data_IF_015790957038
#
_entry.id   IF_015790957038
#
_cell.length_a   1.000
_cell.length_b   1.000
_cell.length_c   1.000
_cell.angle_alpha   90.00
_cell.angle_beta   90.00
_cell.angle_gamma   90.00
#
_symmetry.space_group_name_H-M   'P 1'
#
loop_
_entity.id
_entity.type
_entity.pdbx_description
1 polymer ?
#
# COMPACT_ATOMS: atom_id res chain seq x y z
N UNK A 1 -23.02 -10.58 -12.04
CA UNK A 1 -22.95 -8.77 -11.65
C UNK A 1 -22.05 -8.38 -10.81
N UNK A 2 -21.27 -6.98 -12.21
CA UNK A 2 -20.26 -6.80 -12.13
C UNK A 2 -20.19 -5.55 -10.80
N UNK A 3 -19.56 -6.07 -10.02
CA UNK A 3 -18.98 -5.83 -8.42
C UNK A 3 -17.86 -4.29 -8.94
N UNK A 4 -18.55 -2.78 -9.91
CA UNK A 4 -17.88 -2.02 -9.77
C UNK A 4 -17.15 -1.45 -8.54
N UNK A 5 -16.31 -2.11 -8.22
CA UNK A 5 -15.33 -1.68 -6.98
C UNK A 5 -14.99 0.00 -7.10
N UNK A 6 -15.72 0.50 -6.86
CA UNK A 6 -15.43 2.01 -7.16
C UNK A 6 -14.29 2.75 -6.02
N UNK A 7 -13.05 3.08 -6.23
CA UNK A 7 -12.46 3.67 -5.29
C UNK A 7 -12.80 4.80 -4.50
N UNK A 8 -13.42 4.80 -3.01
CA UNK A 8 -13.48 6.13 -2.70
C UNK A 8 -11.89 6.51 -1.64
N UNK A 9 -11.76 7.79 -1.96
CA UNK A 9 -11.02 8.66 -0.89
C UNK A 9 -11.79 9.78 -0.56
N UNK A 10 -11.40 9.52 0.81
CA UNK A 10 -12.03 10.42 1.96
C UNK A 10 -10.71 11.21 2.74
N UNK A 11 -11.14 12.64 2.62
CA UNK A 11 -9.99 13.55 3.44
C UNK A 11 -10.66 13.63 4.98
N UNK A 12 -9.58 13.93 6.41
CA UNK A 12 -10.63 14.32 7.36
C UNK A 12 -8.88 15.42 7.53
N UNK A 13 -9.52 16.72 8.24
CA UNK A 13 -8.44 17.33 9.09
C UNK A 13 -9.26 18.29 9.89
N UNK A 14 -8.37 18.24 11.31
CA UNK A 14 -8.71 19.55 12.42
C UNK A 14 -8.09 20.57 12.66
N UNK A 15 -7.37 20.52 11.36
CA UNK A 15 -6.98 22.28 11.30
C UNK A 15 -7.96 23.49 11.03
N UNK A 16 -9.00 23.29 10.51
CA UNK A 16 -9.99 24.02 10.13
C UNK A 16 -11.55 23.81 11.09
N UNK A 17 -11.28 22.90 12.37
CA UNK A 17 -12.07 23.32 12.86
C UNK A 17 -12.31 23.66 14.78
N UNK A 18 -12.84 24.20 15.14
CA UNK A 18 -12.21 25.07 16.11
C UNK A 18 -11.40 24.42 17.33
N UNK A 19 -11.00 24.54 18.14
CA UNK A 19 -9.89 23.83 19.44
C UNK A 19 -11.16 23.16 20.04
N UNK A 20 -12.13 23.18 20.84
CA UNK A 20 -12.63 22.92 21.16
C UNK A 20 -13.65 21.44 20.84
N UNK A 21 -14.08 21.91 19.64
CA UNK A 21 -14.81 20.39 18.87
C UNK A 21 -13.75 19.40 17.82
N UNK A 22 -12.66 19.53 17.92
CA UNK A 22 -11.49 19.51 17.24
C UNK A 22 -11.64 17.31 17.96
N UNK A 23 -11.48 16.92 18.84
CA UNK A 23 -11.71 15.42 19.91
C UNK A 23 -12.75 15.33 18.85
N UNK A 24 -13.97 15.60 19.29
CA UNK A 24 -15.53 15.01 19.06
C UNK A 24 -15.46 15.24 17.28
N UNK A 25 -15.13 16.10 16.70
CA UNK A 25 -15.40 15.86 15.07
C UNK A 25 -14.66 14.75 14.75
N UNK A 26 -13.23 14.93 15.40
CA UNK A 26 -12.42 13.45 14.70
C UNK A 26 -12.75 11.79 15.28
N UNK A 27 -13.53 11.95 16.51
CA UNK A 27 -14.25 10.66 16.96
C UNK A 27 -15.16 10.30 15.97
N UNK A 28 -15.74 11.25 15.71
CA UNK A 28 -17.18 11.03 14.84
C UNK A 28 -16.66 10.64 13.46
N UNK A 29 -15.65 11.61 12.70
CA UNK A 29 -15.03 11.20 11.15
C UNK A 29 -13.98 9.69 11.15
N UNK A 30 -13.95 9.02 12.12
CA UNK A 30 -13.25 8.05 12.26
C UNK A 30 -14.65 6.79 12.57
N UNK A 31 -15.17 6.90 13.19
CA UNK A 31 -16.27 6.32 13.26
C UNK A 31 -16.79 5.71 11.86
N UNK A 32 -17.16 6.64 11.37
CA UNK A 32 -17.74 6.73 9.71
C UNK A 32 -16.91 6.03 8.67
N UNK A 33 -15.48 6.52 8.78
CA UNK A 33 -14.51 6.41 7.66
C UNK A 33 -13.79 5.18 8.18
N UNK A 34 -13.25 4.37 9.35
CA UNK A 34 -12.23 3.69 9.39
C UNK A 34 -12.24 2.56 10.74
N UNK A 35 -13.01 3.36 12.03
CA UNK A 35 -12.89 2.44 13.34
C UNK A 35 -13.70 3.44 14.44
N UNK A 36 -14.57 2.97 15.21
CA UNK A 36 -14.82 3.51 16.49
C UNK A 36 -13.25 3.71 17.52
N UNK A 37 -13.16 5.20 17.52
CA UNK A 37 -11.82 5.05 18.92
C UNK A 37 -12.56 6.83 19.30
N UNK A 38 -11.38 7.26 20.72
CA UNK A 38 -11.41 8.09 21.34
C UNK A 38 -9.68 8.76 21.26
N UNK A 39 -9.71 10.16 20.85
CA UNK A 39 -8.79 10.91 20.74
C UNK A 39 -8.53 11.44 22.41
N UNK A 40 -7.38 11.80 22.66
CA UNK A 40 -7.11 12.55 23.90
C UNK A 40 -6.03 13.33 23.55
N UNK A 41 -5.98 14.88 23.69
CA UNK A 41 -4.83 15.33 23.89
C UNK A 41 -4.18 16.08 24.89
N UNK A 42 -2.77 16.51 25.20
CA UNK A 42 -2.71 17.30 25.90
C UNK A 42 -2.35 19.10 25.35
N UNK A 43 -2.08 19.20 24.21
CA UNK A 43 -2.07 20.39 23.72
C UNK A 43 -2.82 21.08 24.15
N UNK A 44 -3.06 22.65 24.38
CA UNK A 44 -3.96 23.59 24.66
C UNK A 44 -4.62 23.74 23.30
N UNK A 45 -4.25 23.90 22.26
CA UNK A 45 -4.22 24.05 20.87
C UNK A 45 -5.54 22.63 20.44
N UNK A 46 -5.63 21.30 20.96
CA UNK A 46 -6.81 20.66 21.01
C UNK A 46 -5.95 19.50 20.26
N UNK A 47 -6.83 18.74 19.47
CA UNK A 47 -5.85 18.01 18.39
C UNK A 47 -5.54 18.13 17.08
N UNK A 48 -4.37 18.26 16.88
CA UNK A 48 -4.27 18.58 15.10
C UNK A 48 -3.74 17.13 14.40
N UNK A 49 -4.67 16.82 13.29
CA UNK A 49 -4.32 15.59 12.89
C UNK A 49 -5.15 15.55 11.55
N UNK A 50 -4.17 15.03 10.59
CA UNK A 50 -4.70 14.67 9.43
C UNK A 50 -4.64 13.58 8.78
N UNK A 51 -5.84 13.04 7.66
CA UNK A 51 -5.97 11.47 7.67
C UNK A 51 -6.76 11.44 6.15
N UNK A 52 -5.80 10.73 5.06
CA UNK A 52 -6.52 10.44 4.15
C UNK A 52 -6.66 9.28 3.80
N UNK A 53 -7.72 8.55 3.73
CA UNK A 53 -8.15 7.20 3.84
C UNK A 53 -8.71 6.54 2.14
N UNK A 54 -7.93 5.65 1.76
CA UNK A 54 -8.49 5.22 0.58
C UNK A 54 -9.27 3.78 0.71
N UNK A 55 -10.50 3.53 0.09
CA UNK A 55 -11.00 2.00 0.63
C UNK A 55 -10.84 1.30 -1.31
N UNK A 56 -10.34 -0.19 -0.81
CA UNK A 56 -9.86 -0.67 -1.69
C UNK A 56 -10.58 -2.36 -1.71
N UNK A 57 -10.82 -2.98 -2.71
CA UNK A 57 -11.77 -4.26 -3.13
C UNK A 57 -10.67 -5.04 -1.94
N UNK A 58 -11.48 -5.23 -0.66
CA UNK A 58 -10.80 -6.41 0.02
C UNK A 58 -9.77 -5.29 1.10
N UNK A 59 -9.57 -4.33 0.95
CA UNK A 59 -8.06 -3.51 1.83
C UNK A 59 -8.98 -2.07 2.00
N UNK A 60 -8.36 -1.37 3.63
CA UNK A 60 -8.34 -0.07 3.39
C UNK A 60 -6.96 0.00 3.59
N UNK A 61 -6.43 1.38 2.79
CA UNK A 61 -4.90 1.78 3.30
C UNK A 61 -5.61 3.67 4.03
N UNK A 62 -4.41 4.50 5.14
CA UNK A 62 -4.89 5.68 5.04
C UNK A 62 -3.41 6.27 5.13
N UNK A 63 -3.12 7.46 4.86
CA UNK A 63 -1.75 8.14 5.78
C UNK A 63 -2.28 9.12 6.56
N UNK A 64 -1.53 8.95 8.13
CA UNK A 64 -2.15 9.91 8.93
C UNK A 64 -1.29 10.25 9.66
N UNK A 65 -1.02 11.69 9.83
CA UNK A 65 -0.20 12.52 10.58
C UNK A 65 -0.82 13.69 11.47
N UNK A 66 -0.39 13.39 12.66
CA UNK A 66 -0.93 14.10 13.93
C UNK A 66 0.22 14.71 14.77
N UNK A 67 0.09 15.78 15.61
CA UNK A 67 0.28 15.83 17.00
C UNK A 67 0.76 14.44 17.57
N UNK A 68 1.16 14.75 19.24
CA UNK A 68 1.39 13.59 19.96
C UNK A 68 -0.37 13.60 20.85
N UNK A 69 -0.83 12.82 20.46
CA UNK A 69 -1.92 12.08 21.40
C UNK A 69 -1.96 11.03 21.81
N UNK A 70 -3.21 10.49 22.06
CA UNK A 70 -3.51 9.08 22.39
C UNK A 70 -4.83 8.43 21.88
N UNK A 71 -4.85 7.48 21.34
CA UNK A 71 -5.64 7.08 20.54
C UNK A 71 -6.09 5.30 21.51
N UNK A 72 -7.92 5.25 21.75
CA UNK A 72 -8.65 4.78 22.72
C UNK A 72 -9.60 3.59 21.96
N UNK A 73 -9.44 2.68 21.68
CA UNK A 73 -10.37 1.76 21.54
C UNK A 73 -10.74 1.35 22.62
N UNK A 74 -11.95 1.41 23.45
CA UNK A 74 -12.38 1.15 24.76
C UNK A 74 -13.04 -0.34 24.67
N UNK A 75 -13.15 -1.39 25.28
CA UNK A 75 -14.32 -2.44 25.18
C UNK A 75 -16.08 -1.84 24.75
N UNK A 76 -16.13 -0.47 25.68
CA UNK A 76 -17.91 -0.24 25.14
C UNK A 76 -17.42 0.24 23.39
N UNK A 77 -16.44 1.05 23.14
CA UNK A 77 -16.57 1.31 21.72
C UNK A 77 -15.99 -0.16 20.66
N UNK A 78 -15.73 -1.13 20.99
CA UNK A 78 -15.45 -2.70 20.31
C UNK A 78 -16.75 -3.13 20.09
N UNK A 79 -17.63 -3.09 21.18
CA UNK A 79 -18.77 -3.63 21.26
C UNK A 79 -20.27 -3.09 20.25
N UNK A 80 -20.03 -1.33 20.60
CA UNK A 80 -21.01 -0.60 20.34
C UNK A 80 -21.20 -0.08 18.30
N UNK A 81 -19.64 -0.13 18.29
CA UNK A 81 -18.72 0.02 16.60
C UNK A 81 -17.87 -1.08 16.33
N UNK A 82 -18.30 -2.35 15.99
CA UNK A 82 -17.99 -3.35 15.59
C UNK A 82 -17.01 -3.45 14.45
N UNK A 83 -15.61 -3.76 14.29
CA UNK A 83 -15.08 -3.34 13.01
C UNK A 83 -13.99 -4.93 13.33
N UNK A 84 -14.37 -5.96 12.48
CA UNK A 84 -12.97 -7.07 12.48
C UNK A 84 -12.53 -7.45 10.87
N UNK A 85 -11.32 -6.61 11.70
CA UNK A 85 -10.02 -6.42 10.93
C UNK A 85 -8.69 -6.12 11.90
N UNK A 86 -7.92 -6.75 10.98
CA UNK A 86 -6.32 -6.70 11.36
C UNK A 86 -6.06 -5.38 10.81
N UNK A 87 -5.39 -4.47 11.90
CA UNK A 87 -4.73 -3.05 11.33
C UNK A 87 -3.42 -3.43 11.48
N UNK A 88 -2.17 -3.20 10.25
CA UNK A 88 -0.90 -2.90 10.38
C UNK A 88 -0.85 -1.29 9.95
N UNK A 89 0.01 -0.96 10.94
CA UNK A 89 0.37 0.48 11.59
C UNK A 89 2.18 0.59 10.92
N UNK A 90 2.23 0.97 10.04
CA UNK A 90 3.60 1.20 9.71
C UNK A 90 3.87 2.83 10.48
N UNK A 91 5.05 3.08 11.21
CA UNK A 91 5.40 4.81 11.84
C UNK A 91 6.64 4.90 10.92
N UNK A 92 6.02 5.87 10.35
CA UNK A 92 7.19 6.86 9.43
C UNK A 92 7.65 7.99 9.78
N UNK A 93 7.31 8.39 10.89
CA UNK A 93 8.04 9.15 11.95
C UNK A 93 7.10 9.24 13.15
N UNK A 94 8.30 9.58 14.47
CA UNK A 94 7.47 10.09 15.57
C UNK A 94 7.79 8.75 16.36
N UNK A 95 7.29 8.51 17.79
CA UNK A 95 7.50 7.87 18.73
C UNK A 95 6.25 7.17 18.76
N UNK A 96 6.00 5.91 19.47
CA UNK A 96 4.85 5.78 19.71
C UNK A 96 5.05 4.42 20.76
N UNK A 97 3.69 4.22 21.92
CA UNK A 97 3.34 2.85 22.45
C UNK A 97 2.25 2.61 21.91
N UNK A 98 1.94 1.34 22.22
CA UNK A 98 0.22 0.07 21.70
C UNK A 98 0.67 -0.98 22.98
N UNK A 99 -0.74 -0.24 23.38
CA UNK A 99 -1.18 -1.25 24.90
C UNK A 99 -2.56 -1.99 24.09
N UNK A 100 -2.38 -3.39 24.48
CA UNK A 100 -3.34 -4.22 23.84
C UNK A 100 -3.06 -5.90 25.17
N UNK A 101 -4.10 -6.13 25.61
CA UNK A 101 -4.20 -6.99 27.10
C UNK A 101 -3.17 -6.99 27.74
N UNK A 102 -2.15 -7.46 28.17
CA UNK A 102 -0.75 -6.91 29.41
C UNK A 102 0.37 -6.69 28.53
N UNK A 103 0.60 -6.45 27.10
CA UNK A 103 1.86 -6.57 26.40
C UNK A 103 1.23 -4.67 25.95
N UNK A 104 2.91 -4.02 26.17
CA UNK A 104 3.18 -3.04 26.33
C UNK A 104 4.19 -3.16 24.93
N UNK A 105 3.98 -2.36 23.70
CA UNK A 105 4.99 -2.37 22.58
C UNK A 105 5.74 -0.51 22.86
N UNK A 106 6.88 -0.89 22.27
CA UNK A 106 7.33 0.99 21.58
C UNK A 106 7.85 0.60 20.56
N UNK A 107 7.38 1.58 19.78
CA UNK A 107 7.52 1.33 18.50
C UNK A 107 8.10 3.28 17.99
N UNK A 108 9.35 2.77 16.91
CA UNK A 108 9.32 4.14 16.35
C UNK A 108 9.53 3.97 15.06
N UNK A 109 10.36 4.92 14.28
CA UNK A 109 10.19 5.19 12.75
C UNK A 109 11.16 3.62 12.12
N UNK A 110 10.07 3.24 11.18
CA UNK A 110 10.41 2.41 10.76
C UNK A 110 9.66 0.85 11.32
N UNK A 111 8.95 1.02 12.43
CA UNK A 111 8.49 -0.15 12.96
C UNK A 111 7.44 -0.32 12.07
N UNK A 112 6.53 -1.66 12.69
CA UNK A 112 5.26 -1.83 11.68
C UNK A 112 4.39 -2.45 13.46
N UNK A 113 3.56 -2.11 13.82
CA UNK A 113 2.75 -2.42 14.44
C UNK A 113 1.36 -3.46 13.95
N UNK A 114 0.83 -4.95 14.45
CA UNK A 114 0.12 -5.36 13.96
C UNK A 114 -0.85 -5.69 14.92
N UNK A 115 -1.98 -5.40 15.17
CA UNK A 115 -3.21 -5.59 16.03
C UNK A 115 -4.53 -5.79 15.61
N UNK A 116 -5.27 -6.89 16.43
CA UNK A 116 -6.37 -7.42 16.14
C UNK A 116 -7.29 -6.12 16.55
N UNK A 117 -8.15 -5.46 15.55
CA UNK A 117 -9.42 -4.66 16.25
C UNK A 117 -10.61 -5.12 16.46
N UNK A 118 -10.71 -6.02 16.73
CA UNK A 118 -11.83 -6.91 17.98
C UNK A 118 -11.46 -6.69 19.10
N UNK A 119 -10.17 -6.41 19.43
CA UNK A 119 -9.33 -6.32 20.88
C UNK A 119 -9.29 -5.05 21.73
N UNK A 120 -9.47 -4.63 22.73
CA UNK A 120 -9.51 -2.88 23.36
C UNK A 120 -7.90 -2.67 23.01
N UNK A 121 -7.82 -1.58 22.75
CA UNK A 121 -6.42 -1.12 22.99
C UNK A 121 -6.41 -0.13 23.22
N UNK A 122 -5.05 0.73 23.30
CA UNK A 122 -4.33 1.86 23.42
C UNK A 122 -3.21 2.21 22.50
N UNK A 123 -3.32 3.46 21.93
CA UNK A 123 -2.34 3.80 20.61
C UNK A 123 -1.83 4.79 20.99
N UNK A 124 -0.68 5.12 21.95
CA UNK A 124 -0.04 6.66 22.19
C UNK A 124 0.85 7.47 20.76
N UNK A 125 1.08 8.14 21.00
CA UNK A 125 2.04 8.56 20.16
C UNK A 125 2.45 9.73 21.01
N UNK A 126 4.12 9.79 21.40
CA UNK A 126 4.82 10.76 22.39
C UNK A 126 5.35 11.79 21.35
N UNK A 127 5.24 11.94 20.06
CA UNK A 127 6.18 13.40 19.19
C UNK A 127 4.96 12.99 18.31
N UNK A 128 4.99 14.14 17.46
CA UNK A 128 4.23 14.30 16.20
C UNK A 128 4.84 13.38 15.23
N UNK A 129 4.03 12.76 14.40
CA UNK A 129 3.71 11.35 14.14
C UNK A 129 3.24 11.56 12.52
N UNK A 130 3.54 10.31 11.78
CA UNK A 130 3.10 10.33 10.31
C UNK A 130 3.26 8.33 10.83
N UNK A 131 2.21 7.95 10.45
CA UNK A 131 2.06 6.41 10.31
C UNK A 131 1.32 6.10 8.81
N UNK A 132 1.30 5.19 7.82
CA UNK A 132 0.57 4.22 6.89
C UNK A 132 -0.45 3.19 7.44
N UNK A 133 -1.23 3.25 7.65
CA UNK A 133 -2.23 2.54 8.31
C UNK A 133 -2.77 1.69 6.97
N UNK A 134 -2.79 0.09 7.21
CA UNK A 134 -3.66 -1.23 6.12
C UNK A 134 -4.60 -1.75 6.95
N UNK A 135 -5.48 -1.45 6.80
CA UNK A 135 -6.85 -2.39 7.02
C UNK A 135 -7.59 -3.55 6.68
N UNK A 136 -6.81 -4.33 7.04
CA UNK A 136 -7.06 -5.71 6.36
C UNK A 136 -8.61 -6.72 7.12
N UNK A 137 -9.73 -6.54 6.07
CA UNK A 137 -10.75 -6.97 7.02
C UNK A 137 -10.31 -8.66 7.37
N UNK A 138 -10.54 -9.11 8.12
CA UNK A 138 -10.48 -10.68 8.91
C UNK A 138 -10.66 -11.54 8.21
N UNK A 139 -12.27 -11.07 7.38
CA UNK A 139 -12.63 -12.04 6.60
C UNK A 139 -11.91 -12.73 4.98
N UNK A 140 -10.49 -11.85 4.65
CA UNK A 140 -9.65 -11.33 3.90
C UNK A 140 -8.33 -12.30 4.26
N UNK A 141 -8.16 -12.63 5.12
CA UNK A 141 -7.14 -13.15 6.00
C UNK A 141 -6.76 -14.78 5.54
N UNK A 142 -6.28 -15.45 5.20
CA UNK A 142 -6.46 -16.63 4.81
C UNK A 142 -6.18 -17.18 6.18
N UNK A 143 -6.58 -18.74 5.93
CA UNK A 143 -6.89 -19.28 7.20
C UNK A 143 -5.53 -19.21 7.54
N UNK A 144 -4.21 -19.70 7.14
CA UNK A 144 -2.95 -20.10 7.84
C UNK A 144 -2.22 -18.36 8.82
N UNK A 145 -2.63 -17.40 8.46
CA UNK A 145 -3.04 -17.01 9.69
C UNK A 145 -3.84 -17.07 10.69
N UNK A 146 -4.87 -17.81 10.68
CA UNK A 146 -5.45 -17.67 12.25
C UNK A 146 -4.84 -18.26 13.75
N UNK A 147 -3.83 -18.86 13.26
CA UNK A 147 -3.10 -19.51 14.37
C UNK A 147 -2.02 -18.51 15.05
N UNK A 148 -1.56 -17.32 14.17
CA UNK A 148 -0.89 -16.09 14.40
C UNK A 148 -2.01 -15.31 14.94
N UNK A 149 -2.89 -14.93 14.30
CA UNK A 149 -3.75 -13.65 15.06
C UNK A 149 -4.23 -14.27 16.99
N UNK A 150 -3.51 -15.12 17.56
CA UNK A 150 -3.50 -15.51 18.46
C UNK A 150 -2.48 -15.19 19.06
N UNK A 151 -1.34 -14.36 18.50
CA UNK A 151 -0.19 -13.43 18.65
C UNK A 151 0.21 -12.58 18.93
N UNK A 152 -0.84 -12.01 18.11
CA UNK A 152 -1.08 -10.50 18.66
C UNK A 152 -1.50 -9.75 19.58
N UNK A 153 -1.07 -8.36 19.75
CA UNK A 153 -0.32 -7.55 19.59
C UNK A 153 1.73 -8.19 18.63
N UNK A 154 1.44 -7.39 17.29
CA UNK A 154 3.57 -8.00 17.26
C UNK A 154 3.41 -6.45 16.94
N UNK A 155 4.88 -6.48 17.03
CA UNK A 155 5.72 -5.60 16.36
C UNK A 155 7.11 -5.91 15.68
N UNK A 156 6.95 -5.64 14.71
CA UNK A 156 7.93 -5.89 13.41
C UNK A 156 8.87 -4.98 13.37
N UNK A 157 10.19 -5.26 13.80
CA UNK A 157 11.27 -3.99 13.79
C UNK A 157 12.03 -4.23 12.30
N UNK A 158 12.35 -3.12 11.51
CA UNK A 158 13.24 -3.04 10.77
C UNK A 158 14.82 -3.77 11.17
N UNK A 159 14.78 -4.76 11.14
CA UNK A 159 16.13 -5.19 11.37
C UNK A 159 16.98 -6.24 9.86
N UNK A 160 18.29 -6.01 9.59
CA UNK A 160 18.72 -6.62 8.36
C UNK A 160 18.06 -7.78 8.20
N UNK A 161 17.69 -7.40 6.96
CA UNK A 161 17.45 -9.27 5.93
C UNK A 161 15.69 -9.08 5.59
N UNK A 162 15.07 -10.24 5.44
CA UNK A 162 13.70 -10.19 4.63
C UNK A 162 12.80 -8.66 5.25
N UNK A 163 12.71 -8.98 6.83
CA UNK A 163 11.70 -8.30 7.30
C UNK A 163 11.87 -6.71 6.70
N UNK A 164 13.72 -6.37 7.16
CA UNK A 164 13.58 -4.75 6.70
C UNK A 164 13.04 -4.58 4.98
N UNK A 165 13.37 -5.32 4.39
CA UNK A 165 12.86 -5.32 2.72
C UNK A 165 11.66 -5.36 2.50
N UNK A 166 11.01 -6.69 3.16
CA UNK A 166 9.37 -6.44 3.33
C UNK A 166 8.87 -5.15 3.57
N UNK A 167 9.20 -4.40 5.03
CA UNK A 167 8.86 -3.98 5.15
C UNK A 167 8.59 -1.83 4.22
N UNK A 168 10.14 -1.83 4.24
CA UNK A 168 10.42 -0.87 2.75
C UNK A 168 9.61 -1.10 2.29
N UNK A 169 9.44 -2.25 0.76
CA UNK A 169 8.38 -2.67 -0.06
C UNK A 169 6.90 -2.26 0.24
N UNK A 170 6.39 -2.44 1.52
CA UNK A 170 5.27 -2.20 1.68
C UNK A 170 4.67 -0.75 2.03
N UNK A 171 6.07 -0.07 2.25
CA UNK A 171 6.12 1.36 2.67
C UNK A 171 5.81 2.11 1.15
N UNK A 172 6.98 1.88 0.54
CA UNK A 172 7.17 2.47 -0.97
C UNK A 172 5.67 1.90 -1.86
N UNK A 173 5.12 1.07 -1.69
CA UNK A 173 3.76 0.28 -2.16
C UNK A 173 2.73 1.16 -2.14
N UNK A 174 2.65 1.81 -0.96
CA UNK A 174 1.40 1.91 -0.16
C UNK A 174 1.72 3.85 -0.39
N UNK A 175 2.49 3.88 -0.44
CA UNK A 175 2.99 5.86 -0.60
C UNK A 175 2.57 5.90 -2.22
N UNK A 176 3.19 5.42 -2.97
CA UNK A 176 3.28 5.28 -4.29
C UNK A 176 2.03 4.95 -4.72
N UNK A 177 0.64 4.46 -4.27
CA UNK A 177 -0.52 4.06 -4.73
C UNK A 177 -1.14 5.18 -4.43
N UNK A 178 -0.82 5.33 -2.77
CA UNK A 178 -1.86 6.62 -2.51
C UNK A 178 -1.17 8.15 -3.37
N UNK A 179 -0.43 8.41 -3.86
CA UNK A 179 -0.01 9.42 -4.46
C UNK A 179 -0.77 9.54 -5.87
N UNK A 180 -0.61 8.12 -6.41
CA UNK A 180 -1.39 8.18 -7.59
C UNK A 180 -2.35 7.12 -7.85
N UNK A 181 -3.20 6.98 -7.42
CA UNK A 181 -4.66 5.78 -7.24
C UNK A 181 -4.94 5.80 -8.85
N UNK A 182 -4.94 3.75 -9.06
CA UNK A 182 -5.38 3.68 -10.11
C UNK A 182 -6.59 2.26 -10.05
N UNK A 183 -7.58 2.72 -10.39
CA UNK A 183 -8.33 2.16 -9.65
C UNK A 183 -8.59 0.47 -10.52
N UNK A 184 -7.96 0.69 -11.89
CA UNK A 184 -7.64 -1.27 -12.40
C UNK A 184 -6.21 -1.53 -11.79
N UNK A 185 -5.72 -1.17 -11.18
CA UNK A 185 -4.73 -1.69 -10.35
C UNK A 185 -5.25 -2.34 -8.84
N UNK A 186 -6.28 -1.41 -8.37
CA UNK A 186 -6.94 -1.64 -6.81
C UNK A 186 -6.78 -2.90 -6.35
N UNK A 187 -7.46 -3.90 -7.16
CA UNK A 187 -7.38 -5.44 -6.70
C UNK A 187 -6.55 -6.25 -6.86
N UNK A 188 -4.75 -5.61 -7.42
CA UNK A 188 -3.84 -6.43 -7.23
C UNK A 188 -2.95 -5.63 -6.98
N UNK A 189 -3.05 -4.51 -6.36
CA UNK A 189 -2.38 -3.70 -4.96
C UNK A 189 -2.82 -4.29 -3.95
N UNK A 190 -4.25 -4.60 -3.43
CA UNK A 190 -4.70 -5.03 -2.25
C UNK A 190 -4.20 -6.24 -2.10
N UNK A 191 -4.23 -7.43 -3.46
CA UNK A 191 -3.54 -9.10 -3.17
C UNK A 191 -2.22 -8.83 -2.69
N UNK A 192 -1.10 -8.09 -3.16
CA UNK A 192 0.30 -7.70 -3.16
C UNK A 192 0.34 -7.43 -1.76
N UNK A 193 -0.76 -6.42 -1.90
CA UNK A 193 -0.26 -5.29 0.03
C UNK A 193 -0.34 -6.95 1.14
N UNK A 194 -1.50 -7.35 1.25
CA UNK A 194 -1.93 -8.32 2.16
C UNK A 194 -1.41 -9.26 2.30
N UNK A 195 -0.26 -9.82 1.16
CA UNK A 195 0.00 -10.90 1.10
C UNK A 195 1.76 -10.47 1.17
N UNK A 196 2.43 -8.86 1.66
CA UNK A 196 3.38 -8.33 2.03
C UNK A 196 3.39 -8.34 3.51
N UNK A 197 1.98 -7.93 4.04
CA UNK A 197 1.34 -7.93 5.49
C UNK A 197 1.61 -9.63 5.73
N UNK A 198 1.15 -9.99 5.73
CA UNK A 198 1.44 -11.83 5.76
C UNK A 198 2.97 -12.55 5.84
N UNK A 199 3.53 -12.07 4.75
CA UNK A 199 4.66 -12.34 4.79
C UNK A 199 6.05 -11.58 5.80
N UNK A 200 5.06 -10.33 6.44
CA UNK A 200 5.85 -9.71 7.55
C UNK A 200 5.58 -10.52 8.51
N UNK A 201 4.56 -10.85 9.03
CA UNK A 201 3.75 -11.57 10.44
C UNK A 201 4.53 -12.96 10.46
N UNK A 202 4.73 -13.81 9.27
CA UNK A 202 4.99 -14.78 9.09
C UNK A 202 7.14 -14.78 9.74
N UNK A 203 7.42 -14.06 9.05
CA UNK A 203 8.97 -13.95 9.21
C UNK A 203 9.37 -13.30 10.89
N UNK A 204 8.31 -12.81 11.40
CA UNK A 204 8.46 -12.36 12.87
C UNK A 204 8.07 -13.36 13.64
N UNK A 205 7.25 -13.85 13.47
CA UNK A 205 6.41 -15.37 14.26
C UNK A 205 7.46 -16.54 13.96
N UNK A 206 7.60 -17.17 12.59
CA UNK A 206 8.22 -17.72 12.49
C UNK A 206 9.60 -17.94 12.18
N UNK A 207 10.15 -16.83 11.80
CA UNK A 207 11.65 -16.80 11.07
C UNK A 207 11.50 -16.78 9.75
N UNK A 208 12.69 -16.48 9.00
CA UNK A 208 12.80 -16.53 7.93
C UNK A 208 12.89 -18.16 6.95
N UNK A 209 11.52 -18.50 6.60
CA UNK A 209 11.72 -19.65 5.81
C UNK A 209 11.80 -19.94 4.13
N UNK A 210 12.70 -20.56 3.88
CA UNK A 210 13.01 -20.67 2.34
C UNK A 210 12.22 -20.30 1.13
N UNK A 211 10.69 -20.83 1.53
CA UNK A 211 10.06 -21.20 0.46
C UNK A 211 9.20 -19.96 0.33
N UNK A 212 8.87 -19.32 1.66
CA UNK A 212 8.06 -17.54 1.61
C UNK A 212 9.20 -16.55 1.47
N UNK A 213 10.27 -16.87 1.57
CA UNK A 213 11.34 -15.58 0.95
C UNK A 213 11.32 -15.56 -0.48
N UNK A 214 11.46 -16.61 -1.21
CA UNK A 214 10.76 -16.44 -2.45
C UNK A 214 9.85 -15.59 -2.83
N UNK A 215 9.31 -15.84 -2.38
CA UNK A 215 7.46 -15.05 -2.38
C UNK A 215 7.74 -13.10 -2.02
N UNK A 216 8.66 -13.05 -0.72
CA UNK A 216 9.16 -12.18 -0.44
C UNK A 216 10.22 -11.17 -1.75
N UNK A 217 10.89 -11.88 -2.06
CA UNK A 217 11.61 -11.08 -2.86
C UNK A 217 11.26 -11.00 -4.29
N UNK A 218 10.15 -11.80 -4.85
CA UNK A 218 9.54 -11.33 -6.06
C UNK A 218 8.47 -10.07 -5.58
N UNK A 219 7.73 -9.99 -5.07
CA UNK A 219 7.00 -8.61 -4.70
C UNK A 219 8.34 -7.72 -4.63
N UNK A 220 9.19 -7.66 -3.88
CA UNK A 220 10.20 -6.75 -3.54
C UNK A 220 11.03 -6.41 -5.01
N UNK A 221 10.74 -7.17 -5.98
CA UNK A 221 11.51 -7.25 -7.52
C UNK A 221 10.33 -6.50 -8.61
N UNK A 222 9.00 -6.72 -8.26
CA UNK A 222 8.31 -6.30 -8.55
C UNK A 222 7.75 -4.77 -8.70
N UNK A 223 7.67 -4.36 -7.31
CA UNK A 223 7.63 -2.93 -6.89
C UNK A 223 8.98 -2.12 -6.99
N UNK A 224 9.75 -2.71 -6.90
CA UNK A 224 11.50 -2.26 -7.34
C UNK A 224 10.96 -1.74 -9.26
N UNK A 225 10.55 -2.73 -10.12
CA UNK A 225 10.32 -2.41 -11.06
C UNK A 225 9.64 -1.61 -11.94
N UNK A 226 8.33 -1.33 -11.09
CA UNK A 226 7.32 -0.42 -10.62
C UNK A 226 7.36 0.93 -10.52
N UNK A 227 8.46 1.22 -9.64
CA UNK A 227 8.93 2.15 -9.27
C UNK A 227 9.99 3.22 -10.18
N UNK A 228 10.99 2.30 -10.90
CA UNK A 228 11.92 2.61 -11.39
C UNK A 228 11.97 2.75 -12.97
N UNK A 229 9.93 1.98 -13.56
CA UNK A 229 9.88 2.05 -15.05
C UNK A 229 10.25 2.38 -16.06
N UNK A 230 9.97 3.71 -15.87
CA UNK A 230 10.48 4.94 -17.03
C UNK A 230 12.01 4.97 -17.07
N UNK A 231 12.86 4.74 -16.23
CA UNK A 231 14.04 4.19 -16.81
C UNK A 231 14.46 3.45 -17.67
N UNK A 232 15.69 4.34 -18.80
CA UNK A 232 15.73 3.27 -19.96
C UNK A 232 16.25 1.85 -19.64
N UNK A 233 17.44 2.36 -18.82
CA UNK A 233 18.50 1.72 -18.00
C UNK A 233 18.08 0.53 -17.11
N UNK A 234 16.39 0.51 -16.75
CA UNK A 234 16.18 -0.63 -16.29
C UNK A 234 16.05 -2.06 -16.98
N UNK A 235 16.90 -3.25 -16.33
CA UNK A 235 17.07 -4.30 -16.87
C UNK A 235 17.13 -5.25 -15.78
N UNK A 236 17.21 -6.77 -15.83
CA UNK A 236 17.66 -7.66 -14.58
C UNK A 236 18.08 -7.64 -13.70
N UNK A 237 19.13 -7.24 -14.27
CA UNK A 237 20.69 -7.33 -13.56
C UNK A 237 20.01 -5.75 -12.45
N UNK A 238 19.93 -4.75 -12.92
CA UNK A 238 19.74 -3.68 -12.05
C UNK A 238 18.63 -3.83 -11.16
N UNK A 239 17.50 -4.80 -11.31
CA UNK A 239 16.55 -5.49 -10.36
C UNK A 239 17.23 -6.42 -9.40
N UNK A 240 17.93 -7.33 -9.84
CA UNK A 240 18.63 -8.33 -8.91
C UNK A 240 19.59 -7.08 -7.72
N UNK A 241 20.69 -6.76 -8.25
CA UNK A 241 21.11 -5.72 -7.60
C UNK A 241 20.36 -5.06 -6.20
N UNK A 242 19.37 -4.45 -6.97
CA UNK A 242 18.74 -3.44 -5.83
C UNK A 242 17.85 -3.98 -4.60
N UNK A 243 17.14 -5.74 -5.29
CA UNK A 243 16.34 -7.00 -4.31
C UNK A 243 17.74 -7.77 -3.86
N UNK A 244 18.90 -7.49 -4.05
CA UNK A 244 19.80 -8.07 -3.15
C UNK A 244 19.70 -9.90 -4.20
N UNK A 245 19.92 -10.08 -4.80
CA UNK A 245 19.87 -11.15 -5.68
C UNK A 245 20.89 -11.58 -6.14
N UNK A 246 21.49 -12.64 -6.72
CA UNK A 246 21.58 -13.34 -8.28
C UNK A 246 21.00 -13.21 -9.11
N UNK A 247 21.30 -12.64 -10.33
CA UNK A 247 20.40 -12.76 -11.72
C UNK A 247 19.84 -13.99 -11.79
N UNK A 248 20.09 -14.84 -11.79
CA UNK A 248 20.15 -16.69 -11.73
C UNK A 248 18.89 -16.73 -10.58
N UNK A 249 18.70 -16.35 -9.40
CA UNK A 249 17.93 -16.69 -8.26
C UNK A 249 16.93 -15.62 -8.80
N UNK A 250 16.92 -14.41 -9.43
CA UNK A 250 15.62 -13.94 -9.78
C UNK A 250 14.66 -14.17 -10.82
N UNK A 251 15.97 -14.55 -11.98
CA UNK A 251 14.68 -15.22 -13.13
C UNK A 251 14.28 -16.89 -12.96
N UNK A 252 14.98 -17.53 -11.50
CA UNK A 252 14.06 -18.42 -10.91
C UNK A 252 12.47 -17.89 -10.18
N UNK A 253 12.59 -16.71 -9.54
CA UNK A 253 11.36 -16.25 -9.14
C UNK A 253 10.22 -16.61 -10.26
N UNK A 254 10.82 -15.49 -11.14
CA UNK A 254 9.61 -14.54 -11.77
C UNK A 254 9.52 -15.85 -12.92
N UNK A 255 10.14 -17.13 -13.41
CA UNK A 255 10.23 -17.90 -13.99
C UNK A 255 9.02 -19.16 -13.39
N UNK A 256 8.73 -18.86 -11.79
CA UNK A 256 7.94 -19.78 -11.33
C UNK A 256 6.46 -19.10 -11.96
N UNK A 257 6.58 -18.00 -11.60
CA UNK A 257 5.16 -17.05 -12.22
C UNK A 257 4.78 -17.53 -13.73
N UNK A 258 5.49 -18.10 -14.26
CA UNK A 258 5.36 -18.44 -16.06
C UNK A 258 6.13 -16.97 -16.98
N UNK A 259 6.96 -16.12 -16.19
CA UNK A 259 7.51 -15.03 -16.91
C UNK A 259 8.48 -14.70 -17.04
N UNK A 260 9.77 -14.29 -18.12
CA UNK A 260 11.06 -13.94 -17.49
C UNK A 260 10.98 -12.00 -17.16
N UNK A 261 11.62 -11.86 -16.11
CA UNK A 261 12.15 -10.50 -15.65
C UNK A 261 11.89 -9.56 -16.61
N UNK A 262 12.71 -9.56 -17.79
CA UNK A 262 12.29 -8.56 -19.01
C UNK A 262 11.51 -8.88 -19.67
N UNK A 263 10.23 -9.61 -19.34
CA UNK A 263 8.95 -9.82 -20.03
C UNK A 263 8.24 -9.27 -18.87
N UNK A 264 8.50 -9.22 -18.18
CA UNK A 264 7.44 -8.31 -16.89
C UNK A 264 7.66 -6.89 -16.78
N UNK A 265 9.01 -6.49 -17.40
CA UNK A 265 9.71 -5.14 -17.47
C UNK A 265 8.86 -3.98 -18.82
N UNK A 266 8.75 -4.94 -19.53
CA UNK A 266 8.29 -4.83 -21.00
C UNK A 266 6.67 -4.98 -20.94
N UNK A 267 5.77 -5.57 -20.13
CA UNK A 267 4.49 -5.52 -19.91
C UNK A 267 4.39 -4.61 -19.31
N UNK A 268 4.89 -4.16 -17.88
CA UNK A 268 4.63 -3.19 -17.72
C UNK A 268 4.87 -2.18 -18.23
N UNK A 269 6.05 -1.64 -18.57
CA UNK A 269 5.84 -0.23 -19.47
C UNK A 269 4.96 0.04 -20.53
N UNK A 270 4.52 -1.53 -21.04
CA UNK A 270 3.62 -1.25 -22.54
C UNK A 270 2.16 -0.42 -21.71
N UNK A 271 1.98 -1.51 -20.40
CA UNK A 271 0.09 -1.66 -19.66
C UNK A 271 0.55 0.19 -19.60
N UNK A 272 0.93 0.68 -18.76
CA UNK A 272 1.82 2.29 -18.42
C UNK A 272 1.42 2.96 -19.93
N UNK A 273 2.44 2.85 -20.63
CA UNK A 273 1.77 3.34 -22.42
C UNK A 273 0.71 3.07 -22.78
N UNK A 274 -0.12 2.31 -22.46
CA UNK A 274 -1.35 2.19 -23.38
C UNK A 274 -2.47 2.63 -22.08
N UNK A 275 -1.98 3.32 -20.96
CA UNK A 275 -2.52 3.97 -20.25
C UNK A 275 -2.43 5.69 -20.56
N UNK A 276 -1.68 5.97 -20.89
CA UNK A 276 -1.33 7.39 -21.21
C UNK A 276 -1.63 7.25 -22.79
N UNK A 277 -1.82 6.53 -23.83
CA UNK A 277 -2.60 6.78 -24.80
C UNK A 277 -4.07 6.61 -24.94
N UNK A 278 -4.79 6.51 -23.43
CA UNK A 278 -6.13 6.56 -23.51
C UNK A 278 -6.60 7.17 -22.36
N UNK A 279 -5.82 7.71 -22.03
CA UNK A 279 -6.40 9.16 -20.74
C UNK A 279 -6.29 10.74 -21.72
N UNK A 280 -7.53 11.29 -21.53
CA UNK A 280 -8.00 12.28 -22.28
C UNK A 280 -7.22 13.67 -21.55
N UNK A 281 -6.45 13.56 -20.50
CA UNK A 281 -6.00 14.92 -20.09
C UNK A 281 -4.42 14.30 -20.83
N UNK A 282 -3.80 13.82 -21.21
CA UNK A 282 -2.63 13.69 -21.92
C UNK A 282 -2.60 13.51 -23.64
N UNK A 283 -4.07 13.79 -23.78
CA UNK A 283 -4.41 14.01 -25.40
C UNK A 283 -3.76 15.25 -26.05
N UNK A 284 -2.84 15.68 -25.30
CA UNK A 284 -1.62 16.93 -26.13
C UNK A 284 -0.32 16.13 -26.07
N UNK A 285 -0.25 15.18 -25.40
CA UNK A 285 1.48 14.54 -25.05
C UNK A 285 1.42 13.40 -26.71
N UNK A 286 2.75 13.77 -27.00
CA UNK A 286 2.34 12.98 -28.73
C UNK A 286 3.07 11.35 -28.56
N UNK A 287 2.31 10.83 -29.59
CA UNK A 287 2.71 8.91 -29.49
C UNK A 287 4.15 8.52 -29.20
N UNK A 288 5.15 9.83 -29.83
CA UNK A 288 6.32 9.23 -29.55
C UNK A 288 7.11 9.64 -28.23
N UNK A 289 6.31 10.72 -27.47
CA UNK A 289 6.76 11.28 -26.78
C UNK A 289 6.46 9.56 -25.18
N UNK A 290 5.48 9.54 -25.54
CA UNK A 290 4.70 8.22 -24.62
C UNK A 290 5.16 7.48 -24.88
N UNK A 291 6.06 6.85 -25.96
CA UNK A 291 6.63 5.29 -26.65
C UNK A 291 8.07 5.67 -25.87
N UNK A 292 9.04 7.40 -25.72
CA UNK A 292 10.21 7.40 -25.15
C UNK A 292 10.10 7.29 -23.32
N UNK A 293 8.95 8.00 -23.21
CA UNK A 293 8.78 8.07 -21.78
C UNK A 293 8.60 6.85 -21.39
N UNK A 294 8.69 5.29 -21.67
CA UNK A 294 8.33 3.92 -21.62
C UNK A 294 9.81 3.40 -21.43
N UNK A 295 10.44 3.72 -22.37
CA UNK A 295 11.40 3.34 -22.77
C UNK A 295 11.75 2.36 -24.60
N UNK A 296 10.79 2.78 -24.67
CA UNK A 296 10.58 2.62 -26.23
C UNK A 296 11.98 3.22 -27.33
N UNK A 297 12.86 2.58 -27.69
CA UNK A 297 14.02 3.19 -28.45
C UNK A 297 13.47 3.94 -30.24
N UNK A 298 12.33 3.47 -30.39
CA UNK A 298 11.45 3.29 -31.85
C UNK A 298 9.77 3.36 -31.82
N UNK A 299 9.34 4.51 -32.63
CA UNK A 299 8.38 4.29 -32.61
C UNK A 299 7.22 3.67 -33.42
N UNK A 300 7.91 2.21 -34.31
CA UNK A 300 7.26 1.38 -34.91
C UNK A 300 7.67 -0.02 -34.07
N UNK A 301 8.32 -0.10 -33.05
CA UNK A 301 8.65 -0.97 -32.00
C UNK A 301 7.46 -0.88 -31.29
N UNK A 302 7.14 0.36 -30.78
CA UNK A 302 6.03 0.70 -29.72
C UNK A 302 4.82 0.28 -30.75
N UNK A 303 4.54 1.06 -32.04
CA UNK A 303 3.07 0.79 -32.83
C UNK A 303 3.03 -0.55 -32.76
N UNK A 304 3.95 -1.52 -32.59
CA UNK A 304 3.84 -3.09 -33.00
C UNK A 304 3.61 -3.67 -31.42
N UNK A 305 4.72 -3.37 -30.63
CA UNK A 305 3.52 -3.76 -29.04
C UNK A 305 2.24 -3.65 -28.74
N UNK A 306 1.98 -2.69 -28.75
CA UNK A 306 0.68 -1.90 -28.50
C UNK A 306 -0.31 -2.54 -29.21
N UNK A 307 -0.77 -2.87 -30.54
CA UNK A 307 -1.15 -3.43 -31.64
C UNK A 307 -1.04 -4.60 -31.49
N UNK A 308 -0.52 -5.46 -31.03
CA UNK A 308 0.05 -7.01 -30.93
C UNK A 308 -0.92 -7.54 -29.51
N UNK A 309 -0.83 -6.69 -28.48
CA UNK A 309 -1.46 -6.82 -27.28
C UNK A 309 -2.82 -6.02 -27.29
N UNK A 310 -3.17 -5.29 -27.45
CA UNK A 310 -4.62 -4.02 -27.77
C UNK A 310 -5.29 -4.62 -28.68
N UNK A 311 -4.83 -5.02 -29.80
CA UNK A 311 -5.61 -5.15 -31.12
C UNK A 311 -6.12 -3.96 -31.90
N UNK A 312 -5.26 -2.88 -31.23
CA UNK A 312 -5.51 -1.25 -32.44
C UNK A 312 -4.01 -0.48 -32.20
N UNK A 313 -3.66 0.60 -33.46
CA UNK A 313 -2.85 1.49 -33.24
C UNK A 313 -2.89 2.18 -32.26
N UNK A 314 -1.33 2.61 -31.93
CA UNK A 314 -1.66 3.67 -30.80
C UNK A 314 -2.33 5.25 -31.26
N UNK A 315 -2.99 4.95 -32.52
CA UNK A 315 -4.00 6.52 -32.83
C UNK A 315 -5.41 6.32 -32.96
N UNK A 316 -5.60 4.70 -33.05
CA UNK A 316 -6.75 4.39 -33.08
C UNK A 316 -7.52 4.22 -32.13
N UNK A 317 -6.22 3.77 -30.65
CA UNK A 317 -7.04 3.69 -29.42
C UNK A 317 -7.49 5.06 -28.80
N UNK A 318 -5.86 5.94 -29.13
CA UNK A 318 -6.56 7.65 -28.75
C UNK A 318 -7.77 7.89 -29.45
N UNK A 319 -8.08 8.09 -30.23
CA UNK A 319 -9.57 8.14 -31.07
C UNK A 319 -10.72 7.90 -30.68
N UNK A 320 -10.36 6.65 -30.35
CA UNK A 320 -11.57 5.98 -29.66
C UNK A 320 -12.03 6.42 -28.36
N UNK A 321 -10.98 6.57 -27.55
CA UNK A 321 -10.99 7.57 -26.18
C UNK A 321 -11.51 9.10 -26.50
N UNK A 322 -11.37 9.34 -27.62
CA UNK A 322 -11.78 10.86 -27.38
C UNK A 322 -13.71 10.56 -27.65
N UNK A 323 -13.97 9.50 -28.83
CA UNK A 323 -15.33 9.11 -28.94
C UNK A 323 -16.29 9.20 -27.71
N UNK A 324 -15.30 8.05 -26.64
CA UNK A 324 -16.26 8.13 -25.76
C UNK A 324 -16.12 9.07 -24.03
N UNK A 325 -15.51 9.91 -24.84
CA UNK A 325 -15.68 10.74 -23.82
C UNK A 325 -16.81 12.47 -24.28
N UNK A 326 -17.56 12.23 -25.29
CA UNK A 326 -18.29 13.07 -25.78
C UNK A 326 -19.97 12.32 -25.57
#
# INVERSE_FOLDING_TARGET
MTNSTVLSCTHGSTADVPARDRMAYWDAFNAATLVGLRCSSLSPAGLEVTKTDLALPGLGIADIRGQDHVIERSPALVRQLPKEALFACQIVSGRAYFIQHDRCLLAEAGDIVVYDTRVPYLFGFLTPMRQLLIDIPIAMIDRWLEAELALLPLKISPRPGAGEMLGTTLRASVERFMKTPVEGDAARFSECTRTLVAELIDAEVNGVRASRTSLSYLLTAKQYIATHLGEPELGPQAVADAVGLSLRHLSRLFAAEGESVTQHIWSERLLHAYRELTDARLRKTSVGEIAFRWGFSSQAHFSRAIRDRYGASPMALRDAARTADR
#
